data_IF_309873427546
#
_entry.id   IF_309873427546
#
_cell.length_a   1.000
_cell.length_b   1.000
_cell.length_c   1.000
_cell.angle_alpha   90.00
_cell.angle_beta   90.00
_cell.angle_gamma   90.00
#
_symmetry.space_group_name_H-M   'P 1'
#
loop_
_entity.id
_entity.type
_entity.pdbx_description
1 polymer ?
#
# COMPACT_ATOMS: atom_id res chain seq x y z
N UNK A 1 67.45 -14.50 52.96
CA UNK A 1 66.17 -15.26 53.10
C UNK A 1 65.90 -14.23 54.13
N UNK A 2 64.19 -14.32 54.20
CA UNK A 2 63.39 -13.36 54.36
C UNK A 2 63.16 -12.33 53.10
N UNK A 3 62.02 -12.29 52.85
CA UNK A 3 60.09 -12.90 53.56
C UNK A 3 59.33 -12.07 52.53
N UNK A 4 58.09 -12.73 52.47
CA UNK A 4 56.68 -12.29 52.57
C UNK A 4 56.27 -11.58 51.72
N UNK A 5 55.04 -12.36 50.63
CA UNK A 5 53.27 -11.83 50.43
C UNK A 5 53.13 -11.31 49.40
N UNK A 6 52.44 -11.86 49.21
CA UNK A 6 50.90 -10.81 48.58
C UNK A 6 50.92 -10.11 46.97
N UNK A 7 49.82 -9.75 46.07
CA UNK A 7 48.09 -9.98 45.81
C UNK A 7 48.55 -10.12 44.68
N UNK A 8 47.42 -11.05 44.58
CA UNK A 8 46.78 -11.28 43.25
C UNK A 8 45.80 -10.48 42.36
N UNK A 9 46.50 -9.90 40.80
CA UNK A 9 45.07 -9.06 40.56
C UNK A 9 45.59 -9.94 38.63
N UNK A 10 44.43 -10.96 38.63
CA UNK A 10 44.19 -11.23 37.36
C UNK A 10 43.32 -10.29 36.52
N UNK A 11 43.38 -9.75 35.59
CA UNK A 11 42.96 -8.91 34.60
C UNK A 11 42.01 -9.88 33.66
N UNK A 12 41.00 -10.31 34.18
CA UNK A 12 40.10 -11.11 33.36
C UNK A 12 39.41 -10.04 32.56
N UNK A 13 40.02 -9.94 30.68
CA UNK A 13 39.26 -9.63 30.11
C UNK A 13 37.99 -10.36 29.26
N UNK A 14 37.20 -10.60 29.97
CA UNK A 14 35.40 -11.71 28.84
C UNK A 14 34.79 -10.81 28.58
N UNK A 15 35.13 -10.44 26.78
CA UNK A 15 34.27 -10.23 26.14
C UNK A 15 33.37 -11.48 25.66
N UNK A 16 32.20 -11.38 26.61
CA UNK A 16 31.27 -12.34 26.28
C UNK A 16 29.83 -11.84 26.57
N UNK A 17 28.65 -11.31 25.50
CA UNK A 17 27.42 -10.91 25.42
C UNK A 17 27.12 -10.78 24.10
N UNK A 18 26.72 -11.04 22.94
CA UNK A 18 25.60 -12.41 23.24
C UNK A 18 24.50 -11.73 23.71
N UNK A 19 23.23 -11.15 23.47
CA UNK A 19 22.45 -10.41 23.62
C UNK A 19 21.54 -9.79 24.79
N UNK A 20 21.34 -8.46 24.01
CA UNK A 20 19.56 -8.26 25.19
C UNK A 20 18.56 -8.89 24.61
N UNK A 21 17.88 -9.51 25.18
CA UNK A 21 16.59 -9.68 24.87
C UNK A 21 15.49 -8.81 25.42
N UNK A 22 14.46 -8.69 24.79
CA UNK A 22 13.13 -8.01 25.41
C UNK A 22 13.42 -6.44 26.07
N UNK A 23 12.88 -5.54 25.92
CA UNK A 23 12.34 -4.34 26.87
C UNK A 23 10.64 -5.40 26.72
N UNK A 24 10.85 -5.38 28.40
CA UNK A 24 9.79 -5.86 29.05
C UNK A 24 8.38 -5.26 28.69
N UNK A 25 8.44 -4.01 28.51
CA UNK A 25 7.01 -3.30 28.57
C UNK A 25 6.08 -3.32 27.40
N UNK A 26 6.33 -4.26 25.99
CA UNK A 26 5.29 -4.09 25.33
C UNK A 26 4.04 -5.27 25.19
N UNK A 27 4.28 -6.30 25.66
CA UNK A 27 3.00 -7.17 24.81
C UNK A 27 2.01 -7.23 25.17
N UNK A 28 1.05 -6.13 25.51
CA UNK A 28 -0.24 -6.42 25.98
C UNK A 28 -1.10 -5.06 25.19
N UNK A 29 -0.25 -4.41 24.46
CA UNK A 29 -1.00 -3.03 23.44
C UNK A 29 -1.48 -3.65 21.80
N UNK A 30 -0.50 -4.32 21.08
CA UNK A 30 -0.70 -4.50 19.47
C UNK A 30 -1.36 -5.16 19.32
N UNK A 31 -2.83 -5.60 20.00
CA UNK A 31 -3.81 -6.23 19.95
C UNK A 31 -3.37 -8.04 19.06
N UNK A 32 -2.20 -8.44 19.79
CA UNK A 32 -1.59 -9.83 19.38
C UNK A 32 -0.86 -9.78 17.65
N UNK A 33 -0.71 -8.50 16.77
CA UNK A 33 0.09 -8.18 15.86
C UNK A 33 1.51 -8.10 15.97
N UNK A 34 2.82 -9.11 15.80
CA UNK A 34 4.05 -8.99 16.27
C UNK A 34 5.07 -8.72 14.67
N UNK A 35 5.58 -8.12 15.05
CA UNK A 35 6.88 -7.62 14.35
C UNK A 35 7.79 -9.17 14.27
N UNK A 36 7.97 -9.56 13.07
CA UNK A 36 8.65 -10.71 12.79
C UNK A 36 9.94 -10.75 12.34
N UNK A 37 9.94 -9.74 11.47
CA UNK A 37 11.96 -8.98 10.69
C UNK A 37 11.95 -7.58 10.36
N UNK A 38 12.36 -7.26 10.01
CA UNK A 38 12.90 -5.70 9.05
C UNK A 38 14.12 -5.92 8.39
N UNK A 39 13.61 -5.44 7.16
CA UNK A 39 14.55 -5.79 5.95
C UNK A 39 14.81 -4.48 5.57
N UNK A 40 16.85 -3.62 5.64
CA UNK A 40 16.36 -2.16 4.79
C UNK A 40 16.14 -2.46 3.64
N UNK A 41 15.81 -1.82 2.90
CA UNK A 41 15.55 -1.46 1.51
C UNK A 41 16.74 -0.29 1.12
N UNK A 42 17.26 -0.47 0.09
CA UNK A 42 18.54 0.38 -0.67
C UNK A 42 17.82 1.59 -1.22
N UNK A 43 16.18 1.99 -1.44
CA UNK A 43 15.78 3.29 -1.33
C UNK A 43 14.41 3.08 -0.63
N UNK A 44 13.77 4.19 -1.10
CA UNK A 44 12.42 4.77 -0.25
C UNK A 44 11.44 3.62 -0.82
N UNK A 45 10.74 2.59 0.13
CA UNK A 45 9.40 1.88 -0.50
C UNK A 45 8.06 2.76 0.11
N UNK A 46 7.42 2.96 -1.39
CA UNK A 46 6.38 3.27 -1.11
C UNK A 46 5.15 2.58 -1.20
N UNK A 47 5.43 1.21 -1.68
CA UNK A 47 3.99 0.00 -2.03
C UNK A 47 4.35 -0.99 -2.23
N UNK A 48 4.23 -2.17 -1.66
CA UNK A 48 4.48 -3.50 -1.67
C UNK A 48 3.09 -4.24 -2.02
N UNK A 49 3.19 -5.28 -3.26
CA UNK A 49 2.54 -6.37 -3.03
C UNK A 49 3.34 -7.74 -2.94
N UNK A 50 2.84 -8.84 -2.65
CA UNK A 50 3.53 -9.94 -2.76
C UNK A 50 2.74 -10.97 -3.82
N UNK A 51 3.82 -11.73 -4.32
CA UNK A 51 4.00 -12.75 -5.31
C UNK A 51 4.38 -14.39 -4.77
N UNK A 52 3.91 -14.88 -4.58
CA UNK A 52 4.29 -16.02 -4.03
C UNK A 52 4.99 -16.01 -2.95
N UNK A 53 6.31 -16.78 -3.07
CA UNK A 53 7.16 -16.15 -1.62
C UNK A 53 8.07 -15.31 -2.38
N UNK A 54 7.49 -13.95 -2.71
CA UNK A 54 8.72 -12.65 -3.15
C UNK A 54 7.35 -11.86 -3.01
N UNK A 55 8.53 -10.11 -2.78
CA UNK A 55 7.39 -8.70 -2.72
C UNK A 55 8.47 -8.06 -3.67
N UNK A 56 7.29 -7.10 -4.06
CA UNK A 56 7.69 -6.36 -4.94
C UNK A 56 7.49 -4.80 -4.45
N UNK A 57 8.41 -4.26 -4.77
CA UNK A 57 8.13 -2.89 -4.32
C UNK A 57 8.51 -1.65 -5.06
N UNK A 58 7.30 -0.94 -5.24
CA UNK A 58 7.50 0.37 -5.71
C UNK A 58 8.25 1.29 -5.00
N UNK A 59 9.75 1.67 -5.68
CA UNK A 59 10.39 1.81 -4.30
C UNK A 59 10.95 3.47 -4.20
N UNK A 60 10.22 4.31 -4.92
CA UNK A 60 10.62 5.66 -5.09
C UNK A 60 11.50 5.91 -6.30
N UNK A 61 12.65 6.76 -6.07
CA UNK A 61 13.51 6.67 -7.06
C UNK A 61 14.56 5.46 -7.21
N UNK A 62 14.06 4.18 -6.98
CA UNK A 62 14.52 3.22 -7.00
C UNK A 62 13.89 2.16 -7.48
N UNK A 63 12.98 2.28 -8.65
CA UNK A 63 12.41 1.80 -9.64
C UNK A 63 11.62 0.48 -8.69
N UNK A 64 11.71 -0.89 -9.20
CA UNK A 64 11.09 -1.77 -8.92
C UNK A 64 12.36 -2.58 -8.00
N UNK A 65 11.43 -3.21 -6.41
CA UNK A 65 12.31 -4.28 -5.71
C UNK A 65 12.25 -5.56 -5.89
N UNK A 66 12.76 -6.36 -5.47
CA UNK A 66 12.26 -7.61 -5.60
C UNK A 66 13.26 -7.99 -4.13
N UNK A 67 12.27 -8.90 -3.13
CA UNK A 67 12.82 -8.90 -2.10
C UNK A 67 11.96 -10.76 -2.07
N UNK A 68 12.85 -11.37 -1.70
CA UNK A 68 12.71 -12.87 -1.36
C UNK A 68 12.09 -13.28 0.17
N UNK A 69 10.94 -13.92 0.32
CA UNK A 69 10.43 -14.23 1.68
C UNK A 69 10.55 -15.72 2.00
N UNK A 70 11.07 -16.40 1.66
CA UNK A 70 10.98 -17.85 1.99
C UNK A 70 11.23 -18.15 3.38
N UNK A 71 12.09 -17.47 3.51
CA UNK A 71 12.28 -16.98 5.02
C UNK A 71 11.92 -15.87 5.75
N UNK A 72 10.99 -15.83 6.37
CA UNK A 72 10.31 -14.26 6.80
C UNK A 72 11.10 -14.03 7.87
N UNK A 73 11.96 -14.54 9.00
CA UNK A 73 12.72 -13.90 9.94
C UNK A 73 13.87 -13.55 8.64
N UNK A 74 14.60 -13.99 7.78
CA UNK A 74 15.77 -13.46 6.80
C UNK A 74 15.30 -13.42 5.35
N UNK A 75 14.50 -12.24 5.01
CA UNK A 75 13.85 -11.58 3.86
C UNK A 75 15.58 -11.22 3.04
N UNK A 76 15.30 -11.71 2.07
CA UNK A 76 16.65 -11.54 0.94
C UNK A 76 16.29 -10.70 0.15
N UNK A 77 17.19 -9.50 -0.35
CA UNK A 77 17.11 -9.23 -1.83
C UNK A 77 17.59 -9.70 -2.70
N UNK A 78 16.49 -10.00 -3.49
CA UNK A 78 16.72 -10.95 -5.33
C UNK A 78 17.01 -9.68 -6.41
N UNK A 79 16.46 -8.54 -6.31
CA UNK A 79 16.41 -7.80 -7.95
C UNK A 79 16.48 -6.48 -7.44
N UNK A 80 17.07 -5.56 -8.25
CA UNK A 80 16.72 -3.53 -8.39
C UNK A 80 17.15 -3.71 -9.82
N UNK A 81 15.81 -2.65 -9.93
CA UNK A 81 15.53 -2.25 -11.73
C UNK A 81 15.58 -0.60 -11.83
N UNK A 82 16.74 -0.18 -10.84
CA UNK A 82 17.32 1.27 -10.50
C UNK A 82 17.00 2.03 -12.23
N UNK A 83 18.02 1.81 -12.83
CA UNK A 83 18.26 1.99 -13.73
C UNK A 83 17.41 2.03 -15.20
N UNK A 84 16.21 0.85 -14.68
CA UNK A 84 15.18 0.53 -15.97
C UNK A 84 14.46 1.45 -16.12
N UNK A 85 13.84 1.31 -15.03
CA UNK A 85 12.33 1.91 -14.23
C UNK A 85 12.61 3.16 -14.04
N UNK A 86 12.68 4.24 -14.53
CA UNK A 86 12.48 5.89 -14.42
C UNK A 86 11.54 6.18 -13.64
N UNK A 87 12.02 7.58 -12.92
CA UNK A 87 11.21 8.55 -12.23
C UNK A 87 10.59 7.93 -10.57
N UNK A 88 9.56 8.70 -10.15
CA UNK A 88 9.39 8.03 -8.62
C UNK A 88 7.73 7.35 -8.43
N UNK A 89 8.62 5.73 -8.46
CA UNK A 89 8.21 5.10 -8.29
C UNK A 89 6.73 4.74 -7.17
N UNK A 90 5.45 5.11 -6.84
CA UNK A 90 4.79 5.20 -6.07
C UNK A 90 3.60 4.12 -5.88
N UNK A 91 3.13 3.53 -6.43
CA UNK A 91 2.44 2.31 -6.34
C UNK A 91 2.49 1.48 -7.44
N UNK A 92 2.16 0.38 -6.77
CA UNK A 92 2.21 -1.16 -7.84
C UNK A 92 1.39 -2.06 -8.07
N UNK A 93 1.02 -2.34 -8.47
CA UNK A 93 -0.43 -2.98 -9.14
C UNK A 93 0.28 -4.59 -9.78
N UNK A 94 -0.62 -5.67 -10.31
CA UNK A 94 -0.25 -6.46 -10.73
C UNK A 94 -1.25 -7.84 -11.32
N UNK A 95 -0.40 -8.32 -12.89
CA UNK A 95 -1.34 -9.09 -13.55
C UNK A 95 -1.01 -10.39 -13.97
N UNK A 96 -1.12 -11.55 -13.23
CA UNK A 96 0.12 -12.22 -13.61
C UNK A 96 1.18 -12.21 -12.99
N UNK A 97 2.46 -13.00 -14.17
CA UNK A 97 3.93 -12.16 -13.80
C UNK A 97 4.03 -11.05 -14.34
N UNK A 98 3.02 -10.11 -13.94
CA UNK A 98 3.33 -8.54 -14.86
C UNK A 98 3.39 -7.83 -13.82
N UNK A 99 3.89 -6.63 -13.64
CA UNK A 99 3.92 -5.83 -12.68
C UNK A 99 3.84 -4.19 -13.32
N UNK A 100 2.84 -3.35 -12.14
CA UNK A 100 2.64 -2.23 -13.25
C UNK A 100 2.74 -0.99 -11.85
N UNK A 101 3.90 0.07 -12.34
CA UNK A 101 4.95 0.59 -11.54
C UNK A 101 4.28 2.19 -12.01
N UNK A 102 3.49 2.74 -11.27
CA UNK A 102 2.97 4.26 -11.37
C UNK A 102 4.04 5.22 -10.87
N UNK A 103 5.13 6.04 -12.02
CA UNK A 103 6.44 6.79 -11.68
C UNK A 103 6.02 7.72 -12.18
N UNK A 104 4.84 8.55 -11.33
CA UNK A 104 4.63 9.97 -11.13
C UNK A 104 4.65 10.54 -12.96
N UNK A 105 5.18 11.70 -12.85
CA UNK A 105 5.52 12.46 -14.04
C UNK A 105 5.99 11.90 -15.26
N UNK A 106 6.30 10.32 -14.78
CA UNK A 106 7.35 9.62 -16.29
C UNK A 106 5.92 8.59 -16.20
N UNK A 107 4.66 8.31 -15.74
CA UNK A 107 3.84 7.51 -16.49
C UNK A 107 3.87 6.46 -15.61
N UNK A 108 3.36 5.49 -16.62
CA UNK A 108 3.28 4.05 -16.02
C UNK A 108 4.33 2.92 -16.80
N UNK A 109 4.72 2.82 -15.40
CA UNK A 109 6.32 1.28 -16.19
C UNK A 109 5.41 0.11 -16.01
N UNK A 110 5.78 -0.86 -17.32
CA UNK A 110 5.37 -2.23 -17.26
C UNK A 110 6.88 -3.12 -16.77
N UNK A 111 6.81 -4.49 -15.86
CA UNK A 111 7.92 -5.20 -15.74
C UNK A 111 7.56 -6.35 -15.82
N UNK A 112 7.46 -7.27 -16.88
CA UNK A 112 7.63 -8.65 -16.53
C UNK A 112 9.01 -9.28 -15.36
N UNK A 113 8.09 -9.82 -14.02
CA UNK A 113 8.84 -11.06 -13.36
C UNK A 113 9.06 -12.37 -13.41
N UNK A 114 8.47 -12.70 -14.39
CA UNK A 114 8.54 -14.36 -14.77
C UNK A 114 10.12 -14.44 -13.95
N UNK A 115 11.44 -13.91 -14.60
CA UNK A 115 12.29 -14.16 -13.91
C UNK A 115 12.84 -13.47 -13.07
N UNK A 116 12.22 -12.98 -11.80
CA UNK A 116 12.68 -12.33 -10.82
C UNK A 116 14.22 -12.06 -10.09
N UNK A 117 15.15 -13.02 -10.93
CA UNK A 117 16.55 -12.27 -11.17
C UNK A 117 16.73 -11.39 -11.83
N UNK A 118 16.27 -11.57 -12.81
CA UNK A 118 16.54 -10.16 -14.10
C UNK A 118 15.27 -10.01 -14.62
N UNK A 119 14.44 -9.43 -13.87
CA UNK A 119 13.17 -8.24 -14.43
C UNK A 119 13.19 -8.02 -15.68
N UNK A 120 12.20 -8.05 -16.71
CA UNK A 120 11.84 -7.55 -17.97
C UNK A 120 11.15 -6.11 -17.97
N UNK A 121 11.45 -4.67 -18.05
CA UNK A 121 11.16 -3.57 -18.40
C UNK A 121 10.62 -3.51 -19.85
N UNK A 122 9.04 -4.11 -20.30
CA UNK A 122 8.54 -4.59 -21.59
C UNK A 122 7.85 -3.31 -21.98
N UNK A 123 7.60 -2.06 -20.49
CA UNK A 123 7.23 -0.23 -21.02
C UNK A 123 8.11 0.34 -20.39
N UNK A 124 7.91 1.66 -20.65
CA UNK A 124 8.88 2.28 -20.33
C UNK A 124 7.95 3.59 -20.17
N UNK A 125 7.83 4.83 -19.20
CA UNK A 125 7.21 5.62 -19.57
C UNK A 125 6.14 5.55 -20.31
N UNK A 126 5.22 4.64 -20.16
CA UNK A 126 4.27 4.95 -20.68
C UNK A 126 3.20 6.10 -20.34
N UNK A 127 2.79 7.33 -21.33
CA UNK A 127 2.22 8.46 -21.40
C UNK A 127 0.99 8.87 -20.81
N UNK A 128 1.09 8.20 -19.51
CA UNK A 128 -0.20 8.51 -18.63
C UNK A 128 0.35 9.22 -17.23
N UNK A 129 0.31 10.38 -17.49
CA UNK A 129 0.94 11.23 -16.81
C UNK A 129 0.10 12.71 -16.21
N UNK A 130 0.16 12.88 -14.61
CA UNK A 130 1.29 11.77 -13.65
C UNK A 130 0.79 10.73 -13.08
N UNK A 131 0.81 9.21 -13.35
CA UNK A 131 0.72 8.36 -12.84
C UNK A 131 0.44 8.25 -11.11
N UNK A 132 -0.37 7.90 -10.30
CA UNK A 132 -0.49 8.17 -8.77
C UNK A 132 -0.69 6.72 -8.29
N UNK A 133 -2.29 6.64 -8.87
CA UNK A 133 -2.07 4.89 -8.10
C UNK A 133 -2.91 4.10 -9.62
N UNK A 134 -3.04 2.87 -9.00
CA UNK A 134 -3.07 1.66 -10.07
C UNK A 134 -3.58 0.33 -9.74
N UNK A 135 -4.92 0.50 -10.32
CA UNK A 135 -6.20 -0.59 -10.13
C UNK A 135 -6.43 -1.84 -10.89
N UNK A 136 -5.80 -3.18 -10.87
CA UNK A 136 -6.23 -4.17 -11.57
C UNK A 136 -7.83 -5.08 -11.71
N UNK A 137 -8.53 -4.50 -12.39
CA UNK A 137 -9.91 -5.15 -12.31
C UNK A 137 -10.20 -6.18 -13.97
N UNK A 138 -10.13 -7.52 -13.45
CA UNK A 138 -9.91 -8.18 -14.95
C UNK A 138 -8.68 -7.95 -15.52
N UNK A 139 -9.54 -7.58 -16.82
CA UNK A 139 -8.23 -7.08 -18.00
C UNK A 139 -8.08 -5.57 -18.20
N UNK A 140 -8.50 -4.90 -17.30
CA UNK A 140 -8.02 -3.43 -17.63
C UNK A 140 -7.95 -3.60 -15.68
N UNK A 141 -6.56 -2.02 -16.69
CA UNK A 141 -6.18 -1.00 -16.08
C UNK A 141 -6.64 0.01 -15.36
N UNK A 142 -7.52 0.97 -13.96
CA UNK A 142 -7.37 2.47 -13.81
C UNK A 142 -6.27 3.28 -13.11
N UNK A 143 -5.79 3.86 -14.19
CA UNK A 143 -4.85 4.49 -13.78
C UNK A 143 -5.41 6.01 -12.86
N UNK A 144 -4.67 6.22 -11.61
CA UNK A 144 -5.28 7.51 -10.97
C UNK A 144 -3.98 8.86 -11.94
N UNK A 145 -4.33 10.00 -12.11
CA UNK A 145 -3.38 10.64 -12.98
C UNK A 145 -3.55 12.17 -12.33
N UNK A 146 -4.48 12.28 -11.09
CA UNK A 146 -4.07 14.25 -10.79
C UNK A 146 -5.25 14.53 -10.94
N UNK A 147 -5.24 15.79 -11.86
CA UNK A 147 -5.78 16.93 -12.27
C UNK A 147 -6.39 16.16 -13.99
N UNK A 148 -5.59 15.02 -14.42
CA UNK A 148 -6.22 14.73 -15.98
C UNK A 148 -7.08 13.44 -14.98
N UNK A 149 -7.77 13.05 -13.89
CA UNK A 149 -8.70 12.33 -13.62
C UNK A 149 -8.31 11.13 -13.96
N UNK A 150 -9.09 9.76 -14.03
CA UNK A 150 -8.54 8.35 -13.98
C UNK A 150 -8.32 8.12 -15.46
N UNK A 151 -7.01 7.38 -16.49
CA UNK A 151 -7.14 6.53 -17.38
C UNK A 151 -7.64 5.62 -17.32
N UNK A 152 -8.06 4.59 -18.22
CA UNK A 152 -8.09 3.34 -18.58
C UNK A 152 -7.50 2.51 -19.56
N UNK A 153 -6.73 1.50 -19.06
CA UNK A 153 -6.19 0.59 -20.18
C UNK A 153 -6.29 -0.86 -20.35
N UNK A 154 -6.44 -1.05 -21.42
CA UNK A 154 -7.00 -2.48 -22.02
C UNK A 154 -5.45 -3.01 -21.45
N UNK A 155 -5.42 -4.53 -20.53
CA UNK A 155 -4.62 -5.15 -20.50
C UNK A 155 -4.46 -6.98 -20.57
N UNK A 156 -5.43 -7.39 -21.71
CA UNK A 156 -5.81 -8.53 -22.14
C UNK A 156 -4.12 -9.15 -22.25
N UNK A 157 -2.89 -8.40 -22.89
CA UNK A 157 -1.89 -8.53 -22.79
C UNK A 157 -0.93 -7.84 -21.68
N UNK A 158 -0.78 -8.42 -20.59
CA UNK A 158 -0.20 -7.68 -19.76
C UNK A 158 0.73 -6.87 -19.92
N UNK A 159 1.99 -7.40 -20.97
CA UNK A 159 2.78 -6.81 -20.61
C UNK A 159 3.15 -5.55 -21.51
N UNK A 160 1.81 -5.38 -22.85
CA UNK A 160 1.73 -4.22 -22.89
C UNK A 160 0.32 -3.39 -23.21
N UNK A 161 0.26 -2.65 -22.27
CA UNK A 161 -1.52 -2.00 -21.94
C UNK A 161 -1.38 -1.20 -23.04
N UNK A 162 -3.07 -1.18 -23.61
CA UNK A 162 -3.37 -0.15 -24.29
C UNK A 162 -4.44 0.94 -23.97
N UNK A 163 -3.50 2.20 -24.10
CA UNK A 163 -4.59 3.00 -22.84
C UNK A 163 -5.66 3.58 -23.72
N UNK A 164 -6.54 3.21 -23.42
CA UNK A 164 -8.10 4.23 -23.84
C UNK A 164 -8.00 5.52 -23.28
N UNK A 165 -9.37 5.78 -23.19
CA UNK A 165 -10.30 7.13 -22.64
C UNK A 165 -9.83 7.87 -21.25
N UNK A 166 -9.61 8.89 -21.00
CA UNK A 166 -9.93 9.55 -19.74
C UNK A 166 -11.23 9.61 -19.40
N UNK A 167 -11.82 9.82 -17.65
CA UNK A 167 -12.90 9.70 -17.08
C UNK A 167 -12.23 11.24 -16.27
N UNK A 168 -12.62 12.50 -16.35
CA UNK A 168 -12.33 13.54 -15.74
C UNK A 168 -13.19 13.43 -14.14
N UNK A 169 -12.56 13.93 -13.42
CA UNK A 169 -13.27 14.34 -11.81
C UNK A 169 -12.73 15.28 -11.49
N UNK A 170 -13.80 15.91 -10.34
CA UNK A 170 -13.85 16.89 -9.98
C UNK A 170 -12.85 17.30 -9.18
N UNK A 171 -11.76 16.63 -8.74
CA UNK A 171 -10.81 17.28 -8.06
C UNK A 171 -9.59 16.17 -8.45
N UNK A 172 -8.53 16.36 -7.99
CA UNK A 172 -7.22 15.31 -8.02
C UNK A 172 -7.60 14.22 -7.77
N UNK A 173 -7.50 13.07 -8.74
CA UNK A 173 -7.48 11.71 -8.85
C UNK A 173 -6.27 11.46 -8.29
N UNK A 174 -6.51 10.70 -6.97
CA UNK A 174 -5.53 9.94 -6.27
C UNK A 174 -5.38 8.52 -5.90
N UNK A 175 -6.42 8.16 -5.40
CA UNK A 175 -6.89 6.71 -5.63
C UNK A 175 -7.90 6.42 -6.27
N UNK A 176 -8.26 4.95 -7.09
CA UNK A 176 -9.48 4.65 -7.86
C UNK A 176 -9.79 2.68 -7.02
N UNK A 177 -11.17 2.72 -6.64
CA UNK A 177 -11.74 1.36 -6.50
C UNK A 177 -12.28 0.83 -7.41
N UNK A 178 -13.28 -0.17 -8.08
CA UNK A 178 -13.77 -0.66 -8.66
C UNK A 178 -15.08 -1.40 -7.87
N UNK A 179 -16.51 -1.19 -7.84
CA UNK A 179 -16.75 -2.13 -7.38
C UNK A 179 -16.68 -3.52 -7.81
N UNK A 180 -17.22 -4.64 -7.09
CA UNK A 180 -17.06 -5.96 -7.71
C UNK A 180 -18.06 -6.48 -8.97
N UNK A 181 -18.46 -6.11 -9.20
CA UNK A 181 -19.60 -6.28 -10.22
C UNK A 181 -19.35 -5.42 -11.58
N UNK A 182 -18.06 -4.41 -11.47
CA UNK A 182 -17.60 -3.67 -12.30
C UNK A 182 -18.77 -2.48 -12.63
N UNK A 183 -19.49 -2.26 -12.28
CA UNK A 183 -20.34 -1.15 -12.38
C UNK A 183 -20.24 0.67 -11.98
N UNK A 184 -19.34 0.22 -11.07
CA UNK A 184 -19.07 1.79 -10.34
C UNK A 184 -17.57 1.72 -10.03
N UNK A 185 -16.76 3.61 -10.50
CA UNK A 185 -15.90 3.35 -10.04
C UNK A 185 -16.06 5.01 -9.05
N UNK A 186 -14.71 4.34 -8.07
CA UNK A 186 -14.98 5.53 -6.63
C UNK A 186 -13.63 6.03 -6.96
N UNK A 187 -13.31 7.50 -7.17
CA UNK A 187 -12.12 8.41 -7.21
C UNK A 187 -12.03 8.77 -5.70
N UNK A 188 -10.65 8.75 -5.09
CA UNK A 188 -10.21 9.91 -4.31
C UNK A 188 -9.78 11.15 -4.94
N UNK A 189 -10.61 11.93 -4.90
CA UNK A 189 -10.59 13.28 -5.58
C UNK A 189 -9.84 13.98 -4.65
N UNK A 190 -8.85 13.91 -3.47
CA UNK A 190 -8.27 14.97 -2.85
C UNK A 190 -9.00 15.65 -1.57
N UNK A 191 -9.07 17.00 -2.49
CA UNK A 191 -9.68 18.02 -1.25
C UNK A 191 -10.99 18.34 -1.62
N UNK A 192 -11.62 17.60 -2.71
CA UNK A 192 -13.01 17.16 -3.12
C UNK A 192 -13.65 16.11 -2.49
N UNK A 193 -13.44 15.10 -2.10
CA UNK A 193 -13.90 13.90 -1.13
C UNK A 193 -13.56 13.21 -1.81
N UNK A 194 -14.71 12.09 -2.52
CA UNK A 194 -14.92 10.99 -3.12
C UNK A 194 -16.20 11.51 -4.28
N UNK A 195 -15.61 10.96 -5.79
CA UNK A 195 -16.43 11.03 -6.69
C UNK A 195 -17.05 9.40 -7.63
N UNK A 196 -18.40 9.45 -7.63
CA UNK A 196 -18.69 8.42 -8.57
C UNK A 196 -19.03 7.95 -9.66
N UNK A 197 -18.31 7.19 -10.00
CA UNK A 197 -19.02 7.13 -12.08
C UNK A 197 -19.43 5.48 -12.21
N UNK A 198 -20.89 5.94 -13.27
CA UNK A 198 -20.75 4.76 -13.79
C UNK A 198 -20.36 4.19 -15.10
N UNK A 199 -19.65 3.06 -14.22
CA UNK A 199 -18.15 2.63 -15.92
C UNK A 199 -19.14 1.19 -16.38
N UNK A 200 -19.99 1.03 -16.31
CA UNK A 200 -20.88 0.12 -17.17
C UNK A 200 -20.06 -0.81 -17.96
N UNK A 201 -19.64 0.24 -18.73
CA UNK A 201 -19.51 0.35 -20.33
C UNK A 201 -18.07 0.39 -20.54
N UNK A 202 -17.21 0.12 -20.19
CA UNK A 202 -16.42 0.47 -20.13
C UNK A 202 -15.19 -0.53 -20.94
N UNK A 203 -15.33 -1.37 -20.94
CA UNK A 203 -14.81 -2.71 -21.95
C UNK A 203 -15.26 -2.21 -23.34
N UNK A 204 -16.41 -1.52 -23.76
CA UNK A 204 -16.64 -1.02 -25.13
C UNK A 204 -15.35 -0.23 -25.60
N UNK A 205 -14.81 0.64 -24.16
CA UNK A 205 -13.39 1.15 -25.19
C UNK A 205 -13.28 2.67 -25.32
N UNK A 206 -14.64 3.26 -25.78
CA UNK A 206 -14.51 4.76 -25.67
C UNK A 206 -15.92 5.12 -25.04
N UNK A 207 -15.73 5.99 -23.90
CA UNK A 207 -16.76 6.58 -22.86
C UNK A 207 -16.21 7.18 -22.69
N UNK A 208 -17.29 8.69 -22.39
CA UNK A 208 -17.20 9.38 -21.34
C UNK A 208 -18.30 8.89 -19.96
N UNK A 209 -17.88 8.39 -18.98
CA UNK A 209 -18.28 7.92 -17.73
C UNK A 209 -19.16 8.88 -17.09
N UNK A 210 -20.81 8.66 -16.84
CA UNK A 210 -21.28 9.85 -15.98
C UNK A 210 -20.65 9.85 -14.75
N UNK A 211 -20.83 10.70 -14.08
CA UNK A 211 -20.64 11.16 -12.71
C UNK A 211 -22.11 11.06 -11.79
N UNK A 212 -22.40 10.06 -10.86
CA UNK A 212 -23.40 9.64 -10.71
C UNK A 212 -23.21 10.29 -9.55
N UNK A 213 -22.37 10.66 -8.48
CA UNK A 213 -22.61 11.23 -7.07
C UNK A 213 -21.33 11.70 -6.90
N UNK A 214 -20.73 12.46 -5.56
CA UNK A 214 -20.00 12.69 -5.06
C UNK A 214 -20.30 12.99 -3.24
N UNK A 215 -19.31 13.29 -2.74
CA UNK A 215 -19.31 13.50 -1.59
C UNK A 215 -17.85 14.30 -0.89
N UNK A 216 -18.68 15.32 0.09
CA UNK A 216 -16.63 15.73 0.30
C UNK A 216 -16.63 15.82 2.55
N UNK A 217 -15.63 15.36 3.17
CA UNK A 217 -15.16 15.62 4.07
C UNK A 217 -13.95 16.05 4.14
N UNK A 218 -13.56 16.13 5.70
CA UNK A 218 -12.49 17.21 5.66
C UNK A 218 -11.40 16.23 5.52
N UNK A 219 -10.23 16.77 5.00
CA UNK A 219 -8.93 16.30 4.78
C UNK A 219 -8.48 16.02 3.21
N UNK A 220 -8.33 15.52 2.84
CA UNK A 220 -7.83 15.13 1.51
C UNK A 220 -7.72 13.51 1.32
N UNK A 221 -8.26 12.88 0.42
CA UNK A 221 -8.69 11.69 -0.04
C UNK A 221 -7.58 11.36 -0.65
N UNK A 222 -6.62 10.32 -0.56
CA UNK A 222 -5.52 9.57 -1.02
C UNK A 222 -6.11 8.38 -1.36
N UNK A 223 -6.45 7.40 -0.78
CA UNK A 223 -6.92 5.85 -1.05
C UNK A 223 -8.14 5.38 -0.68
N UNK A 224 -8.89 4.88 -1.38
CA UNK A 224 -9.89 4.15 -1.10
C UNK A 224 -10.28 2.61 -1.11
N UNK A 225 -10.57 1.76 -0.57
CA UNK A 225 -11.67 0.77 -0.95
C UNK A 225 -12.28 0.49 -0.64
N UNK A 226 -12.99 -1.03 -1.06
CA UNK A 226 -14.95 -0.66 -1.15
C UNK A 226 -14.51 -2.07 0.03
N UNK A 227 -16.00 -2.35 0.91
CA UNK A 227 -16.35 -3.36 1.97
C UNK A 227 -16.97 -4.19 0.56
N UNK A 228 -16.64 -5.50 0.86
CA UNK A 228 -16.70 -6.72 0.03
C UNK A 228 -18.36 -7.50 0.72
N UNK A 229 -19.15 -6.99 1.48
CA UNK A 229 -20.13 -7.42 1.86
C UNK A 229 -21.31 -6.65 2.08
N UNK A 230 -21.33 -5.61 1.75
CA UNK A 230 -22.03 -4.15 1.93
C UNK A 230 -21.58 -2.88 0.90
N UNK A 231 -22.37 -1.87 1.01
CA UNK A 231 -22.09 -0.57 -0.11
C UNK A 231 -21.53 0.33 1.08
N UNK A 232 -19.89 0.11 1.42
CA UNK A 232 -19.20 0.94 2.76
C UNK A 232 -18.00 1.09 1.56
N UNK A 233 -17.39 2.37 1.64
CA UNK A 233 -16.29 2.41 1.39
C UNK A 233 -15.32 3.22 2.30
N UNK A 234 -14.14 2.99 2.30
CA UNK A 234 -13.18 3.93 3.39
C UNK A 234 -12.33 4.30 2.71
N UNK A 235 -11.70 5.30 3.44
CA UNK A 235 -10.96 6.84 2.35
C UNK A 235 -10.04 6.79 3.45
N UNK A 236 -8.63 6.96 3.34
CA UNK A 236 -7.58 7.24 3.75
C UNK A 236 -7.35 8.83 3.41
N UNK A 237 -8.06 9.92 4.32
CA UNK A 237 -8.33 11.34 4.04
C UNK A 237 -6.67 12.17 4.80
N UNK A 238 -5.53 11.47 4.62
CA UNK A 238 -4.52 11.85 4.85
C UNK A 238 -4.46 12.40 6.71
N UNK A 239 -4.00 13.34 7.25
CA UNK A 239 -4.70 14.01 8.78
C UNK A 239 -5.95 13.76 8.94
N UNK A 240 -6.64 14.10 8.45
CA UNK A 240 -7.88 13.68 8.88
C UNK A 240 -8.26 12.10 9.14
N UNK A 241 -7.48 11.06 8.95
CA UNK A 241 -7.54 10.03 9.26
C UNK A 241 -8.32 8.90 8.61
N UNK A 242 -9.71 8.03 8.93
CA UNK A 242 -10.10 7.24 7.81
C UNK A 242 -11.55 8.04 8.03
N UNK A 243 -12.12 7.99 6.37
CA UNK A 243 -13.67 8.73 6.31
C UNK A 243 -14.31 7.34 5.92
N UNK A 244 -15.61 6.98 6.36
CA UNK A 244 -16.82 5.83 6.24
C UNK A 244 -17.58 7.00 5.32
N UNK A 245 -17.73 5.98 4.28
CA UNK A 245 -18.77 6.45 2.95
C UNK A 245 -20.10 5.27 2.76
N UNK A 246 -21.03 5.39 2.99
CA UNK A 246 -22.35 4.79 2.85
C UNK A 246 -22.81 5.05 1.50
N UNK A 247 -22.31 4.08 0.14
CA UNK A 247 -23.45 4.30 -1.35
C UNK A 247 -24.27 2.88 -0.94
N UNK A 248 -24.86 3.13 -0.06
CA UNK A 248 -25.79 1.89 -0.40
C UNK A 248 -27.39 3.01 -1.22
N UNK A 249 -27.40 4.10 -1.38
CA UNK A 249 -27.30 4.92 -2.21
C UNK A 249 -26.65 5.80 -3.42
N UNK A 250 -26.35 5.05 -4.55
CA UNK A 250 -25.25 5.47 -5.27
C UNK A 250 -25.31 6.44 -5.91
N UNK A 251 -26.49 7.14 -5.86
CA UNK A 251 -26.33 9.29 -6.15
C UNK A 251 -26.18 9.65 -5.24
N UNK A 252 -26.40 9.41 -3.90
CA UNK A 252 -26.63 9.95 -3.12
C UNK A 252 -24.97 9.67 -2.18
N UNK A 253 -24.24 9.67 -1.71
CA UNK A 253 -23.28 9.10 -1.00
C UNK A 253 -23.40 9.75 0.37
N UNK A 254 -22.96 9.39 1.45
CA UNK A 254 -23.34 9.83 2.66
C UNK A 254 -22.05 9.28 3.98
N UNK A 255 -21.15 10.24 4.40
CA UNK A 255 -20.16 10.21 5.32
C UNK A 255 -20.94 9.43 6.64
N UNK A 256 -20.89 8.56 6.92
CA UNK A 256 -21.44 7.85 8.31
C UNK A 256 -20.60 7.53 9.60
N UNK A 257 -19.26 7.84 9.13
CA UNK A 257 -18.22 7.41 10.45
C UNK A 257 -16.81 8.06 10.28
N UNK A 258 -15.87 8.00 11.24
CA UNK A 258 -14.67 8.73 10.83
C UNK A 258 -13.81 7.46 11.91
N UNK A 259 -12.17 7.65 11.67
CA UNK A 259 -11.35 7.27 12.44
C UNK A 259 -9.68 8.35 12.34
N UNK A 260 -9.40 8.93 13.95
CA UNK A 260 -8.55 9.51 14.11
C UNK A 260 -7.29 8.34 14.32
N UNK A 261 -6.13 8.33 13.28
CA UNK A 261 -5.41 7.58 13.09
C UNK A 261 -4.26 8.30 13.86
N UNK A 262 -4.22 9.26 14.28
CA UNK A 262 -3.32 10.22 15.14
C UNK A 262 -2.12 10.47 13.91
N UNK A 263 -1.66 10.38 12.69
CA UNK A 263 -0.73 10.29 11.50
C UNK A 263 -1.35 11.05 10.39
N UNK A 264 -0.21 10.42 8.98
CA UNK A 264 -1.15 11.10 7.99
C UNK A 264 -1.56 9.97 7.65
N UNK A 265 -2.72 9.48 7.18
CA UNK A 265 -3.54 8.21 6.31
C UNK A 265 -3.02 7.84 5.07
N UNK A 266 -2.11 7.16 4.68
CA UNK A 266 -1.40 6.63 3.02
C UNK A 266 -2.47 5.16 2.37
N UNK A 267 -2.66 4.49 2.86
CA UNK A 267 -3.39 3.42 2.23
C UNK A 267 -4.18 2.36 2.94
N UNK A 268 -5.10 1.87 2.59
CA UNK A 268 -6.15 0.71 2.96
C UNK A 268 -6.09 -0.65 2.39
N UNK A 269 -6.76 -1.12 3.39
CA UNK A 269 -7.23 -2.19 2.86
C UNK A 269 -8.10 -3.54 3.98
N UNK A 270 -9.30 -3.52 3.74
CA UNK A 270 -10.60 -4.41 3.92
C UNK A 270 -10.66 -5.57 3.75
N UNK A 271 -10.59 -6.47 4.55
CA UNK A 271 -10.83 -8.20 4.24
C UNK A 271 -11.70 -8.47 5.70
N UNK A 272 -12.82 -9.22 5.39
CA UNK A 272 -13.21 -10.27 6.90
C UNK A 272 -13.56 -9.26 8.11
N UNK A 273 -14.17 -8.07 7.63
CA UNK A 273 -14.71 -7.09 9.24
C UNK A 273 -13.32 -6.42 9.91
N UNK A 274 -12.30 -6.64 8.60
CA UNK A 274 -10.76 -5.36 9.64
C UNK A 274 -10.65 -4.79 8.29
N UNK A 275 -10.57 -3.50 9.00
CA UNK A 275 -9.63 -2.40 7.93
C UNK A 275 -8.24 -2.54 8.44
N UNK A 276 -7.09 -2.29 7.58
CA UNK A 276 -5.87 -2.06 8.14
C UNK A 276 -5.80 -0.40 7.20
N UNK A 277 -5.17 -0.07 8.10
CA UNK A 277 -4.54 1.18 7.73
C UNK A 277 -3.18 1.48 7.78
N UNK A 278 -2.24 2.35 6.96
CA UNK A 278 -0.92 2.67 7.47
C UNK A 278 -1.41 4.26 7.20
N UNK A 279 -0.86 4.50 8.21
CA UNK A 279 -0.64 5.91 9.01
C UNK A 279 0.80 6.08 8.96
N UNK A 280 1.52 8.11 8.26
CA UNK A 280 2.80 7.81 8.46
C UNK A 280 3.40 8.59 9.84
N UNK A 281 3.97 8.07 10.43
CA UNK A 281 4.40 8.57 11.93
C UNK A 281 3.76 8.20 13.45
N UNK A 282 2.47 7.10 13.18
CA UNK A 282 1.53 6.43 13.24
C UNK A 282 1.43 4.61 13.53
N UNK A 283 2.49 4.44 12.24
CA UNK A 283 2.79 2.82 12.01
C UNK A 283 1.49 2.31 11.22
N UNK A 284 1.02 1.22 11.10
CA UNK A 284 0.11 0.27 10.81
C UNK A 284 -1.04 0.08 12.01
N UNK A 285 -2.23 0.22 11.63
CA UNK A 285 -3.42 0.46 12.33
C UNK A 285 -4.30 -0.85 11.94
N UNK A 286 -5.17 -1.61 12.95
CA UNK A 286 -5.62 -1.98 12.42
C UNK A 286 -6.81 -2.33 13.76
N UNK A 287 -8.01 -1.91 12.59
CA UNK A 287 -9.57 -1.93 13.17
C UNK A 287 -10.64 -2.32 12.98
N UNK A 288 -11.45 -3.17 13.65
CA UNK A 288 -12.40 -3.55 13.70
C UNK A 288 -13.31 -2.74 12.98
N UNK A 289 -14.26 -3.32 12.01
CA UNK A 289 -14.85 -2.51 10.81
C UNK A 289 -15.91 -2.74 10.73
N UNK A 290 -16.67 -3.99 11.54
CA UNK A 290 -17.83 -4.59 11.52
C UNK A 290 -19.50 -3.76 11.82
N UNK A 291 -18.82 -2.21 12.23
CA UNK A 291 -20.02 -1.51 12.53
C UNK A 291 -19.03 -0.22 12.25
N UNK A 292 -19.84 0.31 10.63
CA UNK A 292 -18.91 1.08 9.95
C UNK A 292 -19.45 2.47 10.95
N UNK A 293 -20.29 3.03 11.30
CA UNK A 293 -20.42 4.22 11.83
C UNK A 293 -19.23 4.15 13.22
N UNK A 294 -19.07 2.99 13.67
CA UNK A 294 -18.04 3.09 15.03
C UNK A 294 -16.83 2.52 14.98
N UNK A 295 -15.80 2.11 13.77
CA UNK A 295 -14.47 1.56 13.92
C UNK A 295 -13.85 1.88 15.49
N UNK A 296 -13.44 0.66 15.69
CA UNK A 296 -12.12 0.64 16.69
C UNK A 296 -11.31 -0.18 16.50
N UNK A 297 -9.98 0.46 16.77
CA UNK A 297 -8.32 0.08 16.91
C UNK A 297 -8.69 -1.10 17.45
N UNK A 298 -8.47 -2.14 17.17
CA UNK A 298 -8.00 -4.11 17.94
C UNK A 298 -6.56 -4.00 17.60
N UNK A 299 -6.22 -3.72 16.80
CA UNK A 299 -4.26 -3.43 16.80
C UNK A 299 -3.96 -2.56 16.40
N UNK A 300 -2.40 -2.40 16.40
CA UNK A 300 -1.32 -1.82 15.91
C UNK A 300 0.02 -2.04 16.25
N UNK A 301 0.88 -1.58 14.90
CA UNK A 301 2.52 -1.87 14.69
C UNK A 301 3.07 -0.12 14.83
N UNK A 302 3.59 0.48 15.58
CA UNK A 302 4.86 1.12 15.19
C UNK A 302 5.10 0.81 14.19
N UNK A 303 5.90 2.23 13.06
CA UNK A 303 6.84 2.36 12.37
C UNK A 303 6.97 3.62 12.12
N UNK A 304 8.35 4.23 11.94
CA UNK A 304 8.07 5.26 11.48
C UNK A 304 7.70 6.13 10.43
N UNK A 305 7.63 5.69 9.23
CA UNK A 305 7.20 6.27 7.91
C UNK A 305 6.43 4.79 7.47
N UNK A 306 4.89 4.56 7.76
CA UNK A 306 4.03 3.90 6.84
C UNK A 306 3.78 4.41 6.03
N UNK A 307 3.89 3.61 4.10
CA UNK A 307 3.51 3.82 3.48
C UNK A 307 2.26 2.91 3.01
N UNK A 308 2.99 2.08 1.96
CA UNK A 308 1.91 0.52 1.25
C UNK A 308 1.99 -0.76 2.16
N UNK A 309 1.38 -1.40 2.13
CA UNK A 309 1.27 -2.47 2.31
C UNK A 309 0.68 -3.59 1.68
N UNK A 310 0.74 -4.94 1.54
CA UNK A 310 0.01 -6.05 1.59
C UNK A 310 -0.02 -7.09 2.04
N UNK A 311 -1.00 -8.12 2.38
CA UNK A 311 -0.95 -8.73 3.24
C UNK A 311 -1.34 -10.40 3.06
N UNK A 312 -1.07 -11.60 3.52
CA UNK A 312 -1.72 -12.92 2.99
C UNK A 312 -2.41 -13.38 4.73
N UNK A 313 -2.35 -14.60 4.93
CA UNK A 313 -3.04 -15.36 5.81
C UNK A 313 -2.97 -14.97 7.46
N UNK A 314 -1.14 -14.72 7.07
CA UNK A 314 -0.39 -15.09 8.67
C UNK A 314 0.62 -13.56 8.43
N UNK A 315 0.66 -12.98 7.40
CA UNK A 315 1.40 -11.64 7.60
C UNK A 315 1.24 -10.43 7.17
N UNK A 316 1.39 -9.19 7.12
CA UNK A 316 1.25 -8.17 6.61
C UNK A 316 2.62 -7.60 6.31
N UNK A 317 2.63 -7.04 5.17
CA UNK A 317 3.91 -6.99 4.30
C UNK A 317 4.09 -5.35 4.02
N UNK A 318 4.60 -4.66 5.51
CA UNK A 318 4.85 -3.25 5.63
C UNK A 318 5.79 -2.69 4.94
N UNK A 319 5.49 -1.37 4.17
CA UNK A 319 6.30 -0.59 3.28
C UNK A 319 6.75 0.66 3.73
N UNK A 320 7.60 0.78 4.53
CA UNK A 320 8.25 1.32 5.89
C UNK A 320 8.97 2.59 4.86
N UNK A 321 8.91 3.95 4.58
CA UNK A 321 10.01 4.77 3.78
C UNK A 321 11.33 5.10 4.67
N UNK A 322 11.45 4.74 6.14
CA UNK A 322 12.58 4.98 6.86
C UNK A 322 13.45 3.33 7.59
N UNK A 323 12.07 2.37 7.37
CA UNK A 323 12.59 1.06 7.91
C UNK A 323 13.20 0.17 6.85
N UNK A 324 12.49 0.25 5.57
CA UNK A 324 12.28 -0.31 4.91
C UNK A 324 11.11 -1.63 4.65
N UNK A 325 11.52 -2.92 4.32
CA UNK A 325 10.46 -3.84 5.21
C UNK A 325 10.05 -4.05 6.07
N UNK A 326 9.57 -3.82 7.03
CA UNK A 326 8.32 -4.30 8.11
C UNK A 326 7.15 -5.85 8.07
N UNK A 327 7.84 -6.86 8.28
CA UNK A 327 6.68 -8.14 8.10
C UNK A 327 6.67 -8.37 9.90
N UNK A 328 5.19 -8.48 9.80
CA UNK A 328 4.01 -8.56 10.88
C UNK A 328 3.46 -9.75 10.83
N UNK A 329 3.32 -10.48 11.94
CA UNK A 329 2.76 -11.66 12.00
C UNK A 329 1.18 -11.17 12.28
N UNK A 330 0.31 -12.09 11.80
CA UNK A 330 -0.93 -11.38 12.14
C UNK A 330 -1.42 -12.48 13.30
N UNK A 331 -2.10 -12.10 14.52
CA UNK A 331 -2.48 -13.57 15.45
C UNK A 331 -4.10 -14.42 14.70
N UNK A 332 -3.75 -15.69 15.09
CA UNK A 332 -5.00 -16.93 14.89
C UNK A 332 -6.24 -16.58 15.25
#
# INVERSE_FOLDING_TARGET
>A
MNRLTTILILSLALLSGCGKPSDPDLIFDSGGYKVISRFTTPGNPQDVIKHDTLLCFAQGEGGLLIVGIRDVENPTLVSITTESVRGYSRRIAQKGNVVYLSAGTFGLSVVDITNAINPEVTVSNLNVKPAKDITVFGDYLFISTSEQGVRIAEVSNPRTPDIRERTLTNGYANGVAISEDGKYMFVACGEMGVSVFDISNFDEGYGIYPLLSWVDFPGYAESIVLCDDRPIAYVASRTAGVQVIDFSDINKLKVVGSFETGGVANDLAYTHGKLYVSAQKAGLHILDATNPTNLKRIGWVNSKNAMGFDYDDRYIYLADDSEGLIIIAIPK
#
